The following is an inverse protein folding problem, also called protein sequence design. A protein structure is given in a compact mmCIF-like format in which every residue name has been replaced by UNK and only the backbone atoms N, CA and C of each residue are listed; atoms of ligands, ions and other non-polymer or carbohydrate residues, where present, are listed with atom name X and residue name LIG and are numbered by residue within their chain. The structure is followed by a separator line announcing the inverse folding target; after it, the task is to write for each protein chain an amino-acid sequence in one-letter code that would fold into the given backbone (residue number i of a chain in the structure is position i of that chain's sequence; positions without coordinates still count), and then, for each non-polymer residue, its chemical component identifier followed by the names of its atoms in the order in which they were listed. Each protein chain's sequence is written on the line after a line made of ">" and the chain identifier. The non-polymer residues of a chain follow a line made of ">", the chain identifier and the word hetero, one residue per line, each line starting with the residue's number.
data_IF_928370153372
#
_entry.id   IF_928370153372
#
_cell.length_a   1.000
_cell.length_b   1.000
_cell.length_c   1.000
_cell.angle_alpha   90.00
_cell.angle_beta   90.00
_cell.angle_gamma   90.00
#
_symmetry.space_group_name_H-M   'P 1'
#
loop_
_entity.id
_entity.type
_entity.pdbx_description
1 polymer ?
#
# COMPACT_ATOMS: atom_id res chain seq x y z
N UNK A 1 3.33 -19.22 -10.30
CA UNK A 1 2.83 -17.62 -11.25
C UNK A 1 1.19 -17.78 -11.40
N UNK A 2 1.08 -16.63 -10.77
CA UNK A 2 -0.74 -16.33 -10.84
C UNK A 2 -0.55 -15.25 -11.83
N UNK A 3 -2.06 -15.21 -12.63
CA UNK A 3 -2.21 -14.66 -13.84
C UNK A 3 -3.37 -13.19 -13.07
N UNK A 4 -3.74 -12.33 -13.22
CA UNK A 4 -4.42 -11.35 -12.58
C UNK A 4 -4.78 -10.51 -13.53
N UNK A 5 -5.96 -10.31 -13.61
CA UNK A 5 -6.50 -9.36 -14.63
C UNK A 5 -7.54 -8.16 -13.99
N UNK A 6 -6.73 -7.31 -14.81
CA UNK A 6 -8.08 -5.68 -13.83
C UNK A 6 -8.48 -4.84 -14.87
N UNK A 7 -9.69 -5.11 -15.02
CA UNK A 7 -10.97 -4.07 -15.90
C UNK A 7 -11.85 -3.30 -15.01
N UNK A 8 -11.20 -2.13 -14.88
CA UNK A 8 -12.12 -0.88 -14.26
C UNK A 8 -12.32 -0.06 -15.13
N UNK A 9 -13.91 0.76 -14.98
CA UNK A 9 -14.12 1.60 -15.58
C UNK A 9 -15.20 2.01 -14.15
N UNK A 10 -15.71 3.83 -14.66
CA UNK A 10 -16.92 4.23 -13.61
C UNK A 10 -17.81 5.81 -14.09
N UNK A 11 -19.00 5.23 -14.30
CA UNK A 11 -19.63 6.43 -14.69
C UNK A 11 -19.93 7.35 -13.62
N UNK A 12 -19.73 8.46 -14.33
CA UNK A 12 -19.72 9.68 -13.89
C UNK A 12 -21.04 9.93 -14.25
N UNK A 13 -22.35 10.20 -13.47
CA UNK A 13 -23.40 10.62 -13.33
C UNK A 13 -23.59 11.95 -12.24
N UNK A 14 -24.16 13.08 -12.85
CA UNK A 14 -24.63 14.09 -12.27
C UNK A 14 -25.84 13.88 -11.81
N UNK A 15 -26.30 14.15 -10.81
CA UNK A 15 -27.41 14.41 -9.80
C UNK A 15 -27.87 15.80 -10.35
N UNK A 16 -29.34 16.13 -11.01
CA UNK A 16 -29.57 17.34 -11.47
C UNK A 16 -30.85 17.95 -10.75
N UNK A 17 -29.94 18.59 -9.97
CA UNK A 17 -30.50 19.31 -8.44
C UNK A 17 -30.83 20.74 -9.18
N UNK A 18 -31.65 21.61 -8.33
CA UNK A 18 -31.55 22.88 -8.52
C UNK A 18 -30.18 23.61 -8.75
N UNK A 19 -29.85 23.71 -8.01
CA UNK A 19 -28.06 24.32 -7.56
C UNK A 19 -26.98 23.61 -8.97
N UNK A 20 -27.16 22.35 -9.20
CA UNK A 20 -26.75 22.05 -10.48
C UNK A 20 -27.02 22.20 -11.60
N UNK A 21 -28.30 22.73 -11.80
CA UNK A 21 -28.82 23.25 -13.25
C UNK A 21 -28.14 24.88 -13.13
N UNK A 22 -28.12 25.63 -12.07
CA UNK A 22 -28.00 27.06 -11.92
C UNK A 22 -26.34 27.10 -12.23
N UNK A 23 -25.49 26.02 -11.82
CA UNK A 23 -24.11 26.18 -11.64
C UNK A 23 -23.52 25.97 -13.48
N UNK A 24 -24.55 25.02 -14.18
CA UNK A 24 -24.24 24.53 -15.13
C UNK A 24 -24.62 24.98 -16.51
N UNK A 25 -25.75 26.08 -16.13
CA UNK A 25 -26.19 27.33 -17.10
C UNK A 25 -25.12 28.47 -16.78
N UNK A 26 -24.76 28.82 -15.56
CA UNK A 26 -23.79 29.93 -15.24
C UNK A 26 -22.61 29.74 -16.19
N UNK A 27 -21.74 28.54 -16.09
CA UNK A 27 -20.65 28.01 -16.01
C UNK A 27 -20.71 27.51 -17.81
N UNK A 28 -21.59 27.05 -18.52
CA UNK A 28 -22.06 26.41 -19.71
C UNK A 28 -21.78 25.07 -19.68
N UNK A 29 -21.99 24.01 -18.36
CA UNK A 29 -21.32 22.93 -18.43
C UNK A 29 -22.35 21.71 -18.99
N UNK A 30 -22.22 21.12 -19.99
CA UNK A 30 -22.36 19.43 -19.84
C UNK A 30 -22.94 19.08 -18.79
N UNK A 31 -24.28 18.74 -18.91
CA UNK A 31 -23.91 17.25 -17.38
C UNK A 31 -24.11 16.05 -17.61
N UNK A 32 -24.28 15.69 -18.91
CA UNK A 32 -23.88 14.28 -19.63
C UNK A 32 -23.16 13.11 -18.91
N UNK A 33 -23.49 12.24 -19.27
CA UNK A 33 -23.23 11.26 -18.41
C UNK A 33 -21.96 10.50 -18.90
N UNK A 34 -20.73 10.25 -18.47
CA UNK A 34 -19.41 9.45 -18.83
C UNK A 34 -18.75 8.82 -18.48
N UNK A 35 -18.34 7.54 -19.09
CA UNK A 35 -17.87 6.56 -18.65
C UNK A 35 -16.14 6.85 -18.86
N UNK A 36 -15.53 6.55 -17.70
CA UNK A 36 -14.50 6.48 -17.73
C UNK A 36 -13.48 5.34 -17.67
N UNK A 37 -13.04 4.69 -18.36
CA UNK A 37 -12.32 3.84 -18.24
C UNK A 37 -10.86 3.71 -17.81
N UNK A 38 -10.86 3.24 -16.49
CA UNK A 38 -8.97 3.19 -15.39
C UNK A 38 -8.87 2.39 -16.19
N UNK A 39 -8.73 1.21 -16.13
CA UNK A 39 -8.10 0.08 -16.58
C UNK A 39 -8.91 -0.73 -17.67
N UNK A 40 -8.14 -1.29 -18.62
CA UNK A 40 -8.91 -2.05 -19.69
C UNK A 40 -7.92 -3.37 -20.06
N UNK A 41 -8.46 -4.30 -19.30
CA UNK A 41 -8.17 -5.63 -19.64
C UNK A 41 -6.22 -5.64 -19.11
N UNK A 42 -5.97 -4.88 -18.18
CA UNK A 42 -4.55 -4.91 -17.65
C UNK A 42 -4.31 -6.60 -17.01
N UNK A 43 -3.08 -7.40 -17.68
CA UNK A 43 -2.50 -8.55 -17.71
C UNK A 43 -1.13 -8.45 -16.38
N UNK A 44 -1.35 -8.65 -15.69
CA UNK A 44 -0.35 -8.68 -14.74
C UNK A 44 0.34 -10.34 -14.13
N UNK A 45 1.50 -10.75 -13.80
CA UNK A 45 2.01 -12.17 -13.67
C UNK A 45 2.98 -11.54 -12.51
N UNK A 46 2.28 -11.93 -11.00
CA UNK A 46 2.90 -12.17 -9.79
C UNK A 46 2.93 -13.26 -9.10
N UNK A 47 4.42 -13.47 -8.95
CA UNK A 47 4.62 -14.48 -7.88
C UNK A 47 5.30 -14.32 -6.51
N UNK A 48 4.55 -15.43 -5.79
CA UNK A 48 4.71 -15.57 -4.17
C UNK A 48 6.37 -14.89 -3.89
N UNK A 49 6.35 -13.94 -3.05
CA UNK A 49 7.70 -13.21 -2.21
C UNK A 49 8.00 -12.38 -3.27
N UNK A 50 7.43 -11.91 -4.42
CA UNK A 50 7.62 -10.83 -5.56
C UNK A 50 7.34 -9.54 -4.77
N UNK A 51 8.30 -8.51 -5.21
CA UNK A 51 8.33 -6.78 -4.58
C UNK A 51 6.83 -6.44 -5.60
N UNK A 52 5.88 -6.00 -5.41
CA UNK A 52 5.13 -5.42 -6.64
C UNK A 52 5.06 -3.49 -6.09
N UNK A 53 5.85 -2.64 -7.07
CA UNK A 53 6.11 -1.10 -7.19
C UNK A 53 4.95 -0.85 -7.94
N UNK A 54 3.72 0.29 -7.29
CA UNK A 54 2.82 0.43 -8.02
C UNK A 54 3.08 2.12 -7.75
N UNK A 55 3.27 3.05 -8.61
CA UNK A 55 3.78 4.60 -9.12
C UNK A 55 2.67 5.06 -9.94
N UNK A 56 2.72 6.29 -9.71
CA UNK A 56 1.92 7.47 -10.51
C UNK A 56 1.16 8.46 -10.21
N UNK A 57 0.60 9.84 -10.72
CA UNK A 57 0.11 10.91 -10.10
C UNK A 57 -0.81 10.92 -9.08
N UNK A 58 -0.88 11.51 -8.16
CA UNK A 58 -2.41 11.46 -7.05
C UNK A 58 -3.62 10.84 -7.99
N UNK A 59 -4.76 10.67 -7.75
CA UNK A 59 -5.91 10.29 -8.78
C UNK A 59 -5.82 9.19 -9.90
N UNK A 60 -4.46 8.92 -9.97
CA UNK A 60 -4.53 7.92 -11.36
C UNK A 60 -4.77 6.80 -11.19
N UNK A 61 -5.45 6.29 -10.19
CA UNK A 61 -5.75 4.74 -9.89
C UNK A 61 -5.15 3.88 -9.19
N UNK A 62 -3.59 3.88 -8.48
CA UNK A 62 -3.05 3.09 -7.80
C UNK A 62 -3.80 2.46 -7.10
N UNK A 63 -4.38 2.84 -6.19
CA UNK A 63 -5.52 2.30 -4.90
C UNK A 63 -5.90 1.57 -5.98
N UNK A 64 -6.58 1.46 -6.97
CA UNK A 64 -7.34 0.62 -7.62
C UNK A 64 -7.32 -0.35 -8.06
N UNK A 65 -5.92 -0.45 -8.25
CA UNK A 65 -5.05 -1.89 -8.91
C UNK A 65 -4.22 -2.61 -7.48
N UNK A 66 -4.13 -1.83 -6.62
CA UNK A 66 -3.97 -2.78 -5.09
C UNK A 66 -5.27 -3.29 -4.63
N UNK A 67 -6.27 -2.47 -4.26
CA UNK A 67 -7.34 -3.29 -3.74
C UNK A 67 -7.70 -4.44 -5.07
N UNK A 68 -8.05 -4.14 -6.32
CA UNK A 68 -7.92 -5.24 -7.58
C UNK A 68 -6.96 -6.83 -6.88
N UNK A 69 -5.92 -6.15 -7.11
CA UNK A 69 -4.87 -7.09 -6.57
C UNK A 69 -5.43 -7.90 -5.48
N UNK A 70 -5.45 -7.25 -3.99
CA UNK A 70 -5.72 -7.43 -3.20
C UNK A 70 -6.59 -8.50 -2.93
N UNK A 71 -8.15 -7.92 -3.87
CA UNK A 71 -9.10 -8.85 -3.60
C UNK A 71 -8.78 -10.50 -4.37
N UNK A 72 -8.45 -10.28 -5.93
CA UNK A 72 -8.29 -11.35 -6.98
C UNK A 72 -7.55 -12.32 -5.73
N UNK A 73 -6.63 -12.34 -5.20
CA UNK A 73 -5.43 -12.75 -4.40
C UNK A 73 -5.79 -13.55 -3.11
N UNK A 74 -6.99 -12.87 -2.50
CA UNK A 74 -8.42 -13.02 -1.21
C UNK A 74 -8.91 -14.68 -1.76
N UNK A 75 -9.55 -14.28 -3.07
CA UNK A 75 -10.62 -14.88 -3.81
C UNK A 75 -9.45 -16.70 -3.98
N UNK A 76 -8.45 -16.36 -4.34
CA UNK A 76 -7.29 -17.46 -4.56
C UNK A 76 -7.35 -18.28 -2.78
N UNK A 77 -7.60 -17.58 -2.19
CA UNK A 77 -7.33 -18.16 -0.68
C UNK A 77 -6.19 -17.66 0.21
N UNK A 78 -5.06 -16.57 -1.02
CA UNK A 78 -4.05 -16.16 0.40
C UNK A 78 -4.45 -15.19 1.32
N UNK A 79 -3.85 -15.22 2.33
CA UNK A 79 -3.90 -14.37 3.50
C UNK A 79 -3.24 -13.09 3.15
N UNK A 80 -4.11 -11.96 3.30
CA UNK A 80 -3.53 -10.63 2.88
C UNK A 80 -3.77 -9.69 3.84
N UNK A 81 -2.83 -8.94 4.22
CA UNK A 81 -2.70 -8.02 5.44
C UNK A 81 -2.35 -6.99 4.61
N UNK A 82 -3.23 -5.29 4.99
CA UNK A 82 -2.32 -3.94 4.71
C UNK A 82 -1.33 -3.38 5.85
N UNK A 83 -0.80 -2.57 5.88
CA UNK A 83 0.09 -2.13 6.61
C UNK A 83 -1.39 -0.50 7.08
N UNK A 84 -1.69 -0.26 6.63
CA UNK A 84 -3.23 0.76 6.44
C UNK A 84 -4.04 0.40 8.04
N UNK A 85 -4.41 -1.19 7.81
CA UNK A 85 -5.39 -1.64 9.03
C UNK A 85 -4.68 -1.89 10.16
N UNK A 86 -3.67 -1.38 10.29
CA UNK A 86 -2.78 -1.56 12.09
C UNK A 86 -2.91 -0.79 12.41
N UNK A 87 -4.08 0.28 13.71
CA UNK A 87 -4.15 0.85 14.67
C UNK A 87 -3.00 0.52 16.27
N UNK A 88 -2.60 1.67 17.29
CA UNK A 88 -1.89 0.77 18.50
C UNK A 88 -2.52 1.76 18.99
N UNK A 89 -2.86 0.75 20.32
CA UNK A 89 -3.20 1.69 21.65
C UNK A 89 -2.19 2.58 22.35
N UNK A 90 -2.45 3.73 22.41
CA UNK A 90 -1.81 4.77 22.19
C UNK A 90 -1.46 5.06 23.92
N UNK A 91 -1.83 4.28 25.07
CA UNK A 91 -1.42 4.06 26.53
C UNK A 91 -0.46 3.08 26.40
N UNK A 92 -0.71 1.97 25.44
CA UNK A 92 0.03 1.05 25.81
C UNK A 92 1.40 0.68 25.56
N UNK A 93 2.48 0.34 26.18
CA UNK A 93 3.71 -0.04 25.49
C UNK A 93 4.16 -0.85 24.11
N UNK A 94 4.79 -0.64 23.50
CA UNK A 94 4.97 -1.07 22.23
C UNK A 94 5.43 -2.30 22.65
N UNK A 95 6.53 -2.74 23.34
CA UNK A 95 6.53 -4.26 23.44
C UNK A 95 5.35 -5.43 24.30
N UNK A 96 4.37 -4.54 24.59
CA UNK A 96 3.14 -5.27 25.17
C UNK A 96 2.32 -5.12 23.97
N UNK A 97 2.10 -4.80 23.01
CA UNK A 97 1.42 -4.74 21.90
C UNK A 97 1.70 -5.68 20.52
N UNK A 98 2.88 -6.94 20.74
CA UNK A 98 2.84 -7.83 20.17
C UNK A 98 3.77 -8.48 20.59
N UNK A 99 3.29 -9.88 19.57
CA UNK A 99 4.03 -11.27 20.41
C UNK A 99 3.59 -11.51 21.68
N UNK A 100 3.58 -13.03 21.70
CA UNK A 100 3.07 -13.51 23.07
C UNK A 100 4.54 -13.86 23.98
N UNK A 101 5.20 -13.12 23.91
CA UNK A 101 6.30 -13.18 24.81
C UNK A 101 7.25 -12.08 23.88
N UNK A 102 8.61 -11.42 25.65
CA UNK A 102 9.50 -10.94 24.83
C UNK A 102 10.80 -10.89 24.09
N UNK A 103 10.86 -12.37 24.08
CA UNK A 103 11.39 -12.79 23.27
C UNK A 103 10.99 -12.65 21.52
N UNK A 104 9.57 -13.03 21.41
CA UNK A 104 9.05 -13.06 20.45
C UNK A 104 8.72 -11.52 19.61
N UNK A 105 8.53 -10.55 20.40
CA UNK A 105 8.66 -8.97 20.43
C UNK A 105 9.52 -8.64 19.77
N UNK A 106 10.66 -8.76 20.77
CA UNK A 106 12.16 -8.47 20.12
C UNK A 106 12.84 -8.84 18.83
N UNK A 107 11.84 -10.75 18.25
CA UNK A 107 12.21 -10.64 17.19
C UNK A 107 11.64 -10.01 15.89
N UNK A 108 10.23 -9.74 15.91
CA UNK A 108 9.77 -8.83 15.23
C UNK A 108 9.91 -7.67 14.94
N UNK A 109 10.60 -6.33 15.98
CA UNK A 109 10.75 -5.66 15.72
C UNK A 109 11.87 -5.65 15.40
N UNK A 110 12.68 -6.33 15.59
CA UNK A 110 14.32 -6.70 14.91
C UNK A 110 14.09 -6.74 13.48
N UNK A 111 13.80 -7.59 13.28
CA UNK A 111 13.32 -7.52 11.61
C UNK A 111 12.17 -6.82 10.82
N UNK A 112 11.40 -5.60 11.50
CA UNK A 112 11.27 -4.41 10.57
C UNK A 112 12.12 -3.57 11.10
N UNK A 113 13.39 -3.44 12.00
CA UNK A 113 14.14 -2.56 11.43
C UNK A 113 14.24 -1.66 12.73
N UNK A 114 13.37 -2.03 13.77
CA UNK A 114 12.93 -1.13 14.83
C UNK A 114 13.71 -1.60 16.07
N UNK A 115 15.18 -1.51 16.21
CA UNK A 115 16.25 -1.87 17.14
C UNK A 115 16.69 -0.45 18.43
N UNK A 116 16.05 -0.16 18.90
CA UNK A 116 16.04 0.96 19.55
C UNK A 116 14.92 0.59 21.22
N UNK A 117 15.69 -0.05 22.19
CA UNK A 117 15.67 -0.08 23.44
C UNK A 117 14.69 0.47 24.08
N UNK A 118 14.64 1.33 24.13
CA UNK A 118 14.31 2.82 24.42
C UNK A 118 12.94 3.28 23.81
N UNK A 119 12.59 2.70 22.58
CA UNK A 119 10.81 3.13 22.31
C UNK A 119 10.17 1.49 22.77
N UNK A 120 11.24 0.34 23.03
CA UNK A 120 10.07 -0.50 23.61
C UNK A 120 9.45 -0.34 24.47
N UNK A 121 9.39 0.27 25.60
CA UNK A 121 9.29 0.87 26.88
C UNK A 121 8.27 1.77 26.88
N UNK A 122 8.58 2.31 25.24
CA UNK A 122 7.45 3.82 25.55
C UNK A 122 6.19 3.57 24.55
N UNK A 123 5.51 4.44 24.71
CA UNK A 123 3.73 4.49 23.99
C UNK A 123 4.03 5.18 22.23
N UNK A 124 3.18 4.47 21.54
CA UNK A 124 3.23 4.23 20.30
C UNK A 124 3.09 6.07 19.92
N UNK A 125 1.79 6.73 20.66
CA UNK A 125 2.08 8.41 20.60
C UNK A 125 3.04 8.88 20.70
N UNK A 126 4.29 8.42 21.47
CA UNK A 126 5.57 8.83 21.94
C UNK A 126 6.55 8.98 20.90
N UNK A 127 5.95 7.82 19.26
CA UNK A 127 7.16 7.44 18.53
C UNK A 127 6.70 8.61 16.90
N UNK A 128 7.81 8.57 16.51
CA UNK A 128 7.88 9.32 14.80
C UNK A 128 6.76 8.26 13.98
N UNK A 129 6.56 9.00 12.69
CA UNK A 129 5.73 8.72 11.36
C UNK A 129 6.65 7.08 11.09
N UNK A 130 7.97 7.34 11.46
CA UNK A 130 8.81 6.23 10.43
C UNK A 130 9.32 5.45 12.09
N UNK A 131 8.89 5.20 12.77
CA UNK A 131 9.29 4.31 13.81
C UNK A 131 7.72 3.59 14.37
N UNK A 132 6.49 4.46 14.18
CA UNK A 132 5.10 3.69 13.99
C UNK A 132 5.49 2.94 12.50
N UNK A 133 5.52 3.54 11.43
CA UNK A 133 5.69 2.18 10.41
C UNK A 133 6.47 1.28 10.15
N UNK A 134 7.56 1.02 11.28
CA UNK A 134 8.37 0.58 11.43
C UNK A 134 7.79 -1.13 12.28
N UNK A 135 6.71 -0.56 13.25
CA UNK A 135 6.29 -1.04 14.17
C UNK A 135 4.90 -1.62 13.71
N UNK A 136 4.55 -1.43 12.40
CA UNK A 136 3.55 -1.61 11.58
C UNK A 136 3.99 -2.80 10.69
N UNK A 137 4.95 -2.55 10.24
CA UNK A 137 5.78 -3.65 9.12
C UNK A 137 5.83 -5.12 10.21
N UNK A 138 6.00 -4.60 11.88
CA UNK A 138 6.53 -5.65 12.97
C UNK A 138 5.06 -6.54 13.41
N UNK A 139 3.83 -6.02 13.17
CA UNK A 139 2.70 -6.65 12.68
C UNK A 139 2.28 -7.08 11.75
N UNK A 140 2.64 -6.76 10.41
CA UNK A 140 2.64 -7.06 9.40
C UNK A 140 3.45 -8.81 9.58
N UNK A 141 4.15 -8.90 9.95
CA UNK A 141 4.88 -9.83 9.82
C UNK A 141 4.36 -10.51 11.06
N UNK A 142 3.66 -10.04 12.41
CA UNK A 142 3.18 -11.11 13.53
C UNK A 142 1.74 -12.03 12.45
N UNK A 143 1.25 -11.13 11.80
CA UNK A 143 -0.41 -11.83 10.96
C UNK A 143 0.37 -13.03 10.36
N UNK A 144 1.48 -13.40 9.74
CA UNK A 144 1.64 -14.33 9.11
C UNK A 144 1.16 -14.15 7.60
N UNK A 145 0.77 -12.84 7.18
CA UNK A 145 -0.19 -12.86 5.84
C UNK A 145 1.35 -12.68 4.88
N UNK A 146 0.27 -13.98 3.71
CA UNK A 146 1.49 -14.13 2.36
C UNK A 146 1.11 -12.96 1.82
N UNK A 147 0.80 -12.00 1.55
CA UNK A 147 0.47 -11.04 0.89
C UNK A 147 0.37 -9.54 1.62
N UNK A 148 0.83 -8.78 1.58
CA UNK A 148 1.65 -7.28 2.12
C UNK A 148 0.95 -6.30 1.40
N UNK A 149 0.29 -5.45 1.77
CA UNK A 149 0.03 -4.13 1.11
C UNK A 149 -0.23 -2.88 1.80
N UNK A 150 0.46 -2.02 1.08
CA UNK A 150 0.38 -0.21 1.41
C UNK A 150 0.02 0.56 0.47
N UNK A 151 -1.31 0.96 0.80
CA UNK A 151 -1.51 2.20 -0.14
C UNK A 151 -0.53 3.73 0.54
N UNK A 152 -1.08 4.49 -0.67
CA UNK A 152 0.13 5.99 -0.09
C UNK A 152 1.49 5.77 0.55
N UNK A 153 2.49 4.85 0.32
CA UNK A 153 3.08 4.34 1.11
C UNK A 153 4.23 5.55 1.04
N UNK A 154 4.82 5.82 2.46
CA UNK A 154 5.28 6.25 2.85
C UNK A 154 5.22 8.07 2.63
N UNK A 155 4.19 8.30 2.29
CA UNK A 155 3.35 9.78 1.73
C UNK A 155 3.83 10.65 2.92
N UNK A 156 3.67 10.54 4.33
CA UNK A 156 3.68 11.23 5.56
C UNK A 156 5.41 11.53 5.86
N UNK A 157 6.41 10.40 5.23
CA UNK A 157 8.09 10.22 5.83
C UNK A 157 8.70 11.30 5.15
N UNK A 158 9.96 11.86 5.46
CA UNK A 158 10.50 12.05 4.83
C UNK A 158 11.38 11.12 4.06
N UNK A 159 12.09 11.88 3.05
CA UNK A 159 12.19 11.14 1.62
C UNK A 159 13.25 9.78 2.42
N UNK A 160 14.81 10.02 3.59
CA UNK A 160 15.84 9.32 4.02
C UNK A 160 14.21 8.03 4.55
N UNK A 161 13.83 8.76 5.26
CA UNK A 161 13.18 7.78 6.14
C UNK A 161 12.13 6.71 5.56
N UNK A 162 11.56 7.38 4.55
CA UNK A 162 10.93 6.52 3.41
C UNK A 162 11.85 5.52 2.91
N UNK A 163 12.77 5.81 2.46
CA UNK A 163 14.08 4.57 1.86
C UNK A 163 14.38 3.97 3.02
N UNK A 164 14.80 4.21 4.34
CA UNK A 164 14.81 3.13 5.04
C UNK A 164 13.83 2.50 5.60
N UNK A 165 12.36 2.60 5.49
CA UNK A 165 11.67 1.73 6.29
C UNK A 165 10.90 0.89 4.65
N UNK A 166 10.82 1.23 3.55
CA UNK A 166 10.91 0.55 2.06
C UNK A 166 11.92 -0.55 1.87
N UNK A 167 13.43 -0.06 2.62
CA UNK A 167 14.27 -1.47 2.82
C UNK A 167 13.81 -2.83 3.93
N UNK A 168 13.35 -2.01 4.93
CA UNK A 168 13.50 -2.48 5.75
C UNK A 168 12.07 -3.42 5.50
N UNK A 169 10.88 -3.05 5.22
CA UNK A 169 9.64 -3.86 4.62
C UNK A 169 9.64 -4.59 3.30
N UNK A 170 10.87 -4.83 2.27
CA UNK A 170 10.55 -5.32 1.78
C UNK A 170 12.01 -6.55 1.93
N UNK A 171 12.79 -6.21 2.56
CA UNK A 171 13.89 -7.35 3.29
C UNK A 171 12.84 -8.37 4.34
N UNK A 172 12.23 -7.61 4.92
CA UNK A 172 11.20 -8.46 6.15
C UNK A 172 10.45 -9.63 5.50
N UNK A 173 9.72 -9.12 4.61
CA UNK A 173 8.77 -9.23 3.35
C UNK A 173 9.22 -10.60 3.04
N UNK A 174 10.86 -10.58 2.15
CA UNK A 174 11.42 -11.69 1.13
C UNK A 174 11.96 -12.74 2.49
N UNK A 175 12.60 -12.05 3.82
CA UNK A 175 12.25 -13.46 4.53
C UNK A 175 11.48 -13.93 5.08
N UNK A 176 10.25 -13.87 4.85
CA UNK A 176 9.28 -14.35 5.31
C UNK A 176 8.33 -15.22 4.09
N UNK A 177 9.14 -15.03 3.20
CA UNK A 177 8.70 -15.40 1.81
C UNK A 177 7.11 -14.79 1.23
N UNK A 178 6.83 -13.31 1.98
CA UNK A 178 5.57 -12.74 1.35
C UNK A 178 5.95 -11.67 0.50
N UNK A 179 4.93 -12.00 -0.41
CA UNK A 179 4.48 -11.01 -1.59
C UNK A 179 4.30 -9.73 -1.16
N UNK A 180 4.79 -8.41 -1.43
CA UNK A 180 4.61 -6.70 -0.95
C UNK A 180 4.43 -6.44 -2.17
N UNK A 181 2.90 -5.48 -1.92
CA UNK A 181 2.44 -4.32 -2.96
C UNK A 181 2.41 -3.19 -2.74
N UNK A 182 2.92 -2.10 -3.23
CA UNK A 182 3.33 -0.77 -2.61
C UNK A 182 2.43 0.44 -3.08
N UNK A 183 1.50 0.78 -2.95
CA UNK A 183 1.24 2.17 -3.76
C UNK A 183 1.52 2.82 -3.35
N UNK A 184 2.09 4.33 -4.41
CA UNK A 184 2.83 5.51 -3.87
C UNK A 184 3.17 6.77 -5.43
N UNK A 185 2.67 7.88 -4.79
CA UNK A 185 3.22 8.54 -5.63
C UNK A 185 4.41 8.65 -5.96
N UNK A 186 5.50 8.65 -4.74
CA UNK A 186 7.45 8.36 -4.70
C UNK A 186 7.70 7.28 -5.86
N UNK A 187 8.60 8.05 -6.96
CA UNK A 187 8.99 7.02 -7.82
C UNK A 187 10.40 6.92 -7.25
N UNK A 188 11.00 7.60 -6.26
CA UNK A 188 12.91 7.39 -5.33
C UNK A 188 12.35 6.51 -4.68
N UNK A 189 11.91 5.57 -4.98
CA UNK A 189 11.85 4.26 -3.66
C UNK A 189 12.44 3.14 -4.52
N UNK A 190 12.34 2.68 -5.70
CA UNK A 190 12.84 1.84 -6.66
C UNK A 190 14.24 0.91 -6.22
N UNK A 191 14.98 1.53 -5.67
CA UNK A 191 16.53 1.29 -5.40
C UNK A 191 16.25 0.60 -3.79
N UNK A 192 15.43 0.82 -2.81
CA UNK A 192 15.14 0.85 -2.08
C UNK A 192 14.49 -0.57 -1.59
N UNK A 193 13.46 -0.73 -2.51
CA UNK A 193 11.96 -1.70 -2.69
C UNK A 193 12.61 -3.07 -3.77
N UNK A 194 13.86 -2.90 -4.34
CA UNK A 194 14.03 -3.37 -5.23
C UNK A 194 13.17 -4.33 -5.89
N UNK A 195 12.07 -3.72 -6.61
CA UNK A 195 10.51 -4.77 -7.06
C UNK A 195 11.06 -5.39 -8.29
N UNK A 196 10.39 -6.86 -8.41
CA UNK A 196 10.36 -7.64 -9.39
C UNK A 196 8.93 -6.95 -10.33
N UNK A 197 8.37 -6.42 -9.85
CA UNK A 197 7.67 -5.78 -10.88
C UNK A 197 7.17 -4.12 -10.62
N UNK A 198 7.17 -3.18 -11.91
CA UNK A 198 6.56 -2.00 -11.09
C UNK A 198 5.78 -1.64 -12.22
N UNK A 199 4.77 -1.35 -11.91
CA UNK A 199 3.52 -0.65 -13.14
C UNK A 199 3.60 0.89 -12.64
N UNK A 200 3.82 1.44 -13.62
CA UNK A 200 3.80 2.75 -13.67
C UNK A 200 2.14 2.99 -14.35
N UNK A 201 1.49 4.34 -13.39
CA UNK A 201 0.26 4.31 -14.09
C UNK A 201 0.60 6.05 -14.54
N UNK A 202 0.16 6.07 -15.59
CA UNK A 202 0.11 7.49 -16.27
C UNK A 202 -0.75 7.76 -16.43
N UNK A 203 -1.44 8.98 -16.89
CA UNK A 203 -2.89 9.70 -17.47
C UNK A 203 -3.90 8.43 -18.00
N UNK A 204 -5.16 8.38 -17.53
CA UNK A 204 -5.96 7.48 -18.00
C UNK A 204 -5.66 6.49 -18.29
N UNK A 205 -6.02 5.71 -19.36
CA UNK A 205 -6.33 4.32 -19.41
C UNK A 205 -3.90 3.33 -19.67
N UNK A 206 -3.35 4.51 -20.17
CA UNK A 206 -2.01 4.17 -19.82
C UNK A 206 -1.28 3.68 -18.89
N UNK A 207 -0.77 2.73 -19.06
CA UNK A 207 0.07 2.10 -18.03
C UNK A 207 1.16 1.42 -18.73
N UNK A 208 2.51 1.21 -17.73
CA UNK A 208 3.69 0.99 -18.05
C UNK A 208 3.88 -0.76 -17.49
N UNK A 209 4.03 -1.76 -17.82
CA UNK A 209 4.25 -2.94 -16.59
C UNK A 209 5.91 -3.58 -16.98
N UNK A 210 6.76 -3.11 -15.82
CA UNK A 210 8.43 -3.86 -15.91
C UNK A 210 8.59 -4.59 -15.05
N UNK A 211 8.91 -5.85 -15.66
CA UNK A 211 9.91 -6.90 -15.22
C UNK A 211 10.94 -6.99 -14.59
N UNK A 212 11.62 -7.41 -13.61
CA UNK A 212 13.19 -7.34 -12.98
C UNK A 212 13.89 -8.96 -13.58
#
# INVERSE_FOLDING_TARGET
>A
MSKYTINVSFQTRVNKTTRTLEIAESFGLGLDEKEWTLYDNLELEVKQGDVVYITGQSGSGKSVVLRELQRQMKDEGLSVASIDDFTFDNEVNVIDQLGKTTSEALGLLSMAGLNDAYLFVRKPSEMSDGQKYRLKIAKLIESGAKVWAADEFGAVLDRVTAQVVASNLQRAARKVGATVMVATTHEDLKNALRPDMQITKHYKERVKVEYA
#
